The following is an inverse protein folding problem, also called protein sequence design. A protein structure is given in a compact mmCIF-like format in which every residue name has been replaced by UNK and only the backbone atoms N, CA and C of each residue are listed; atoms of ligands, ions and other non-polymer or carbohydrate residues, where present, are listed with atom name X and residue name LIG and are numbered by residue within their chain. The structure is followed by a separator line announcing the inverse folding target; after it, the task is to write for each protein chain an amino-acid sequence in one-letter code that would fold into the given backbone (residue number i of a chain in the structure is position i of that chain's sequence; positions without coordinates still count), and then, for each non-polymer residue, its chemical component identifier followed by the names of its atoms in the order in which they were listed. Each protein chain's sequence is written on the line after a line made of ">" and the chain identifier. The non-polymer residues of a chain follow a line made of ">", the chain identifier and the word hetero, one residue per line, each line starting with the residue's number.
data_IF_598297784648
#
_entry.id   IF_598297784648
#
_cell.length_a   1.000
_cell.length_b   1.000
_cell.length_c   1.000
_cell.angle_alpha   90.00
_cell.angle_beta   90.00
_cell.angle_gamma   90.00
#
_symmetry.space_group_name_H-M   'P 1'
#
loop_
_entity.id
_entity.type
_entity.pdbx_description
1 polymer ?
#
# COMPACT_ATOMS: atom_id res chain seq x y z
N UNK A 1 -0.17 -50.46 -99.42
CA UNK A 1 -0.25 -49.89 -97.98
C UNK A 1 -0.91 -50.35 -97.41
N UNK A 2 -1.22 -51.21 -96.21
CA UNK A 2 -1.54 -50.61 -95.50
C UNK A 2 -2.89 -50.83 -94.61
N UNK A 3 -3.18 -51.60 -93.60
CA UNK A 3 -2.85 -52.08 -92.35
C UNK A 3 -3.58 -53.24 -91.87
N UNK A 4 -3.62 -54.60 -91.94
CA UNK A 4 -3.70 -55.28 -91.46
C UNK A 4 -3.24 -55.82 -89.90
N UNK A 5 -4.13 -55.35 -88.98
CA UNK A 5 -4.34 -55.73 -87.86
C UNK A 5 -4.88 -56.75 -87.53
N UNK A 6 -3.91 -57.83 -87.31
CA UNK A 6 -4.14 -58.90 -86.86
C UNK A 6 -5.05 -58.96 -85.55
N UNK A 7 -6.06 -59.23 -84.95
CA UNK A 7 -6.81 -59.34 -83.71
C UNK A 7 -6.45 -60.77 -83.27
N UNK A 8 -4.98 -61.21 -82.73
CA UNK A 8 -5.35 -62.81 -82.15
C UNK A 8 -5.88 -62.88 -80.97
N UNK A 9 -7.17 -64.11 -80.86
CA UNK A 9 -8.22 -64.04 -80.29
C UNK A 9 -7.27 -64.48 -78.60
N UNK A 10 -7.81 -63.71 -77.63
CA UNK A 10 -6.90 -64.25 -76.01
C UNK A 10 -7.82 -65.57 -76.23
N UNK A 11 -6.51 -66.37 -75.39
CA UNK A 11 -6.24 -67.43 -74.79
C UNK A 11 -6.94 -67.68 -73.59
N UNK A 12 -7.12 -69.31 -73.57
CA UNK A 12 -7.88 -69.56 -71.76
C UNK A 12 -6.82 -69.32 -70.79
N UNK A 13 -5.41 -69.34 -71.36
CA UNK A 13 -4.71 -68.55 -70.33
C UNK A 13 -4.56 -67.15 -69.67
N UNK A 14 -5.06 -66.65 -71.49
CA UNK A 14 -4.59 -65.28 -70.84
C UNK A 14 -6.37 -64.67 -70.28
N UNK A 15 -7.27 -64.92 -70.31
CA UNK A 15 -8.54 -65.23 -69.38
C UNK A 15 -8.32 -65.50 -67.78
N UNK A 16 -7.55 -66.58 -67.53
CA UNK A 16 -7.31 -67.32 -66.46
C UNK A 16 -5.86 -66.03 -65.28
N UNK A 17 -5.49 -65.75 -66.21
CA UNK A 17 -4.62 -64.69 -65.96
C UNK A 17 -5.04 -63.05 -65.51
N UNK A 18 -5.96 -62.52 -66.52
CA UNK A 18 -6.95 -61.31 -65.72
C UNK A 18 -7.79 -61.71 -64.81
N UNK A 19 -8.30 -62.76 -64.69
CA UNK A 19 -9.43 -62.95 -63.59
C UNK A 19 -8.24 -63.28 -62.18
N UNK A 20 -7.27 -63.38 -62.47
CA UNK A 20 -6.37 -63.42 -60.95
C UNK A 20 -6.24 -61.88 -60.82
N UNK A 21 -5.85 -61.37 -61.86
CA UNK A 21 -4.98 -59.62 -61.48
C UNK A 21 -6.55 -58.93 -61.07
N UNK A 22 -7.93 -59.21 -61.94
CA UNK A 22 -8.51 -58.84 -61.45
C UNK A 22 -9.01 -59.23 -59.45
N UNK A 23 -9.31 -60.01 -58.96
CA UNK A 23 -9.15 -60.23 -57.97
C UNK A 23 -8.04 -59.36 -57.08
N UNK A 24 -6.97 -59.51 -57.20
CA UNK A 24 -5.95 -58.87 -56.84
C UNK A 24 -6.08 -57.20 -56.69
N UNK A 25 -6.86 -56.93 -58.00
CA UNK A 25 -7.25 -55.32 -57.59
C UNK A 25 -8.47 -55.21 -56.82
N UNK A 26 -9.56 -56.12 -56.74
CA UNK A 26 -10.68 -55.83 -55.98
C UNK A 26 -10.17 -56.02 -54.40
N UNK A 27 -9.05 -56.73 -54.12
CA UNK A 27 -8.57 -57.01 -53.02
C UNK A 27 -7.92 -55.80 -52.20
N UNK A 28 -7.20 -54.78 -53.41
CA UNK A 28 -6.46 -54.16 -53.04
C UNK A 28 -7.44 -52.57 -52.85
N UNK A 29 -8.24 -52.65 -53.40
CA UNK A 29 -9.30 -51.43 -53.48
C UNK A 29 -10.32 -51.57 -52.13
N UNK A 30 -10.73 -53.08 -51.83
CA UNK A 30 -11.00 -53.29 -50.62
C UNK A 30 -10.27 -52.44 -49.32
N UNK A 31 -9.07 -52.88 -49.42
CA UNK A 31 -7.95 -52.51 -48.25
C UNK A 31 -7.84 -50.71 -48.28
N UNK A 32 -7.60 -49.82 -49.48
CA UNK A 32 -7.89 -48.94 -49.26
C UNK A 32 -8.89 -48.15 -49.15
N UNK A 33 -10.32 -48.85 -49.25
CA UNK A 33 -11.58 -48.35 -48.76
C UNK A 33 -11.77 -48.05 -47.35
N UNK A 34 -11.12 -49.43 -47.05
CA UNK A 34 -10.38 -49.74 -45.22
C UNK A 34 -9.97 -48.33 -44.52
N UNK A 35 -8.59 -48.04 -45.22
CA UNK A 35 -7.87 -46.83 -45.03
C UNK A 35 -8.45 -45.59 -45.16
N UNK A 36 -9.69 -45.25 -45.99
CA UNK A 36 -9.61 -44.20 -46.08
C UNK A 36 -11.15 -43.80 -45.27
N UNK A 37 -11.42 -44.83 -44.88
CA UNK A 37 -12.60 -44.74 -43.70
C UNK A 37 -11.71 -44.47 -42.33
N UNK A 38 -10.60 -45.04 -41.88
CA UNK A 38 -10.02 -44.75 -40.70
C UNK A 38 -9.48 -43.41 -40.97
N UNK A 39 -8.46 -43.13 -42.04
CA UNK A 39 -8.06 -41.85 -42.30
C UNK A 39 -9.42 -40.32 -42.04
N UNK A 40 -10.77 -41.05 -42.11
CA UNK A 40 -11.60 -39.74 -42.20
C UNK A 40 -12.20 -39.59 -40.63
N UNK A 41 -11.82 -40.98 -40.05
CA UNK A 41 -12.14 -41.07 -38.60
C UNK A 41 -11.23 -40.12 -38.09
N UNK A 42 -9.97 -40.77 -38.01
CA UNK A 42 -8.97 -39.85 -37.57
C UNK A 42 -9.29 -37.98 -37.83
N UNK A 43 -9.69 -37.50 -38.98
CA UNK A 43 -9.85 -36.42 -39.60
C UNK A 43 -10.97 -35.88 -38.56
N UNK A 44 -11.63 -36.70 -38.17
CA UNK A 44 -13.08 -36.02 -37.35
C UNK A 44 -12.64 -35.90 -36.11
N UNK A 45 -12.14 -36.94 -35.66
CA UNK A 45 -11.25 -36.27 -33.96
C UNK A 45 -10.26 -35.17 -33.91
N UNK A 46 -9.48 -34.71 -34.98
CA UNK A 46 -8.57 -34.11 -35.17
C UNK A 46 -9.81 -32.54 -34.82
N UNK A 47 -10.15 -32.39 -35.83
CA UNK A 47 -11.31 -31.55 -35.96
C UNK A 47 -11.88 -31.33 -34.83
N UNK A 48 -12.26 -32.32 -34.20
CA UNK A 48 -13.07 -31.99 -32.89
C UNK A 48 -12.03 -31.23 -31.45
N UNK A 49 -10.74 -31.98 -31.66
CA UNK A 49 -9.71 -31.67 -30.84
C UNK A 49 -9.19 -30.00 -31.09
N UNK A 50 -9.17 -30.12 -32.36
CA UNK A 50 -8.90 -28.52 -32.86
C UNK A 50 -9.78 -27.54 -32.17
N UNK A 51 -10.99 -27.70 -32.01
CA UNK A 51 -12.59 -26.55 -32.42
C UNK A 51 -12.51 -26.74 -30.03
N UNK A 52 -12.24 -27.78 -29.61
CA UNK A 52 -11.73 -27.61 -27.87
C UNK A 52 -10.88 -26.52 -27.76
N UNK A 53 -9.44 -26.64 -27.99
CA UNK A 53 -8.20 -25.86 -28.17
C UNK A 53 -8.45 -24.81 -28.59
N UNK A 54 -9.45 -24.34 -29.42
CA UNK A 54 -9.83 -23.15 -29.85
C UNK A 54 -10.78 -22.30 -28.57
N UNK A 55 -11.49 -23.25 -28.21
CA UNK A 55 -12.10 -23.13 -26.72
C UNK A 55 -11.73 -22.48 -25.63
N UNK A 56 -10.88 -23.49 -25.56
CA UNK A 56 -9.44 -23.44 -24.27
C UNK A 56 -9.06 -22.14 -24.53
N UNK A 57 -8.31 -21.55 -25.91
CA UNK A 57 -7.59 -20.32 -25.98
C UNK A 57 -8.73 -19.59 -26.10
N UNK A 58 -9.69 -19.28 -26.13
CA UNK A 58 -10.26 -18.03 -25.89
C UNK A 58 -10.73 -17.70 -24.37
N UNK A 59 -11.51 -18.83 -23.35
CA UNK A 59 -11.10 -18.48 -22.00
C UNK A 59 -9.80 -18.23 -21.43
N UNK A 60 -8.51 -18.43 -21.84
CA UNK A 60 -7.61 -18.27 -21.41
C UNK A 60 -7.28 -16.64 -21.53
N UNK A 61 -7.49 -16.19 -22.96
CA UNK A 61 -7.40 -15.21 -23.59
C UNK A 61 -8.47 -14.54 -22.63
N UNK A 62 -9.46 -14.60 -22.11
CA UNK A 62 -10.45 -13.82 -21.75
C UNK A 62 -9.89 -13.23 -19.84
N UNK A 63 -9.44 -14.68 -19.16
CA UNK A 63 -8.50 -14.69 -18.07
C UNK A 63 -7.84 -13.53 -17.79
N UNK A 64 -6.42 -13.77 -18.74
CA UNK A 64 -5.69 -13.10 -19.11
C UNK A 64 -5.86 -11.28 -19.21
N UNK A 65 -6.96 -10.75 -19.83
CA UNK A 65 -7.71 -10.02 -19.89
C UNK A 65 -7.99 -9.27 -18.83
N UNK A 66 -8.98 -10.23 -18.18
CA UNK A 66 -9.44 -9.66 -16.49
C UNK A 66 -8.36 -9.53 -15.79
N UNK A 67 -7.27 -10.65 -15.58
CA UNK A 67 -6.44 -10.05 -15.10
C UNK A 67 -5.46 -9.09 -15.16
N UNK A 68 -5.20 -8.33 -16.47
CA UNK A 68 -4.70 -7.13 -16.28
C UNK A 68 -5.32 -6.23 -15.66
N UNK A 69 -6.78 -6.08 -16.07
CA UNK A 69 -7.57 -5.32 -15.58
C UNK A 69 -7.56 -5.08 -13.76
N UNK A 70 -7.90 -6.54 -13.26
CA UNK A 70 -7.24 -6.30 -12.07
C UNK A 70 -5.80 -5.94 -11.04
N UNK A 71 -4.59 -6.12 -11.92
CA UNK A 71 -3.37 -5.44 -11.97
C UNK A 71 -3.18 -4.21 -12.31
N UNK A 72 -3.75 -3.90 -13.07
CA UNK A 72 -4.03 -2.07 -13.39
C UNK A 72 -5.33 -1.40 -12.25
N UNK A 73 -6.07 -1.50 -11.70
CA UNK A 73 -6.58 -1.04 -10.43
C UNK A 73 -6.21 -0.99 -9.22
N UNK A 74 -5.07 -2.49 -9.22
CA UNK A 74 -4.36 -2.70 -7.87
C UNK A 74 -2.91 -1.74 -7.55
N UNK A 75 -2.18 -1.24 -9.35
CA UNK A 75 -1.11 -0.06 -8.98
C UNK A 75 -2.07 0.92 -9.07
N UNK A 76 -2.86 1.34 -9.32
CA UNK A 76 -3.36 2.74 -9.07
C UNK A 76 -3.69 2.93 -7.19
N UNK A 77 -4.41 1.70 -6.50
CA UNK A 77 -4.58 1.95 -5.25
C UNK A 77 -3.43 2.00 -4.58
N UNK A 78 -1.93 1.29 -5.32
CA UNK A 78 -0.54 1.44 -4.30
C UNK A 78 -0.13 2.62 -4.48
N UNK A 79 -0.09 3.44 -5.78
CA UNK A 79 -0.30 4.84 -6.48
C UNK A 79 -1.16 5.71 -5.00
N UNK A 80 -2.19 5.82 -4.75
CA UNK A 80 -3.16 6.62 -3.79
C UNK A 80 -2.47 6.23 -2.53
N UNK A 81 -2.38 5.03 -1.81
CA UNK A 81 -1.61 5.18 -0.80
C UNK A 81 -0.18 5.73 -0.26
N UNK A 82 0.45 5.60 -1.70
CA UNK A 82 1.40 6.56 -1.59
C UNK A 82 1.65 7.40 -1.39
N UNK A 83 0.40 8.36 -1.92
CA UNK A 83 0.54 9.69 -2.08
C UNK A 83 -0.41 10.34 -0.14
N UNK A 84 -0.93 8.85 0.02
CA UNK A 84 -1.63 9.15 1.80
C UNK A 84 -0.40 9.31 2.17
N UNK A 85 0.35 8.55 2.40
CA UNK A 85 1.68 8.00 2.91
C UNK A 85 2.58 9.47 3.40
N UNK A 86 2.93 10.04 2.22
CA UNK A 86 3.63 11.01 1.97
C UNK A 86 2.92 12.13 2.59
N UNK A 87 1.73 12.42 2.42
CA UNK A 87 1.14 13.67 2.89
C UNK A 87 1.63 13.47 5.02
N UNK A 88 1.23 12.30 5.16
CA UNK A 88 1.07 11.87 6.59
C UNK A 88 2.22 11.69 7.50
N UNK A 89 2.79 11.69 6.64
CA UNK A 89 4.86 11.75 7.39
C UNK A 89 4.98 13.65 7.08
N UNK A 90 4.28 14.55 6.28
CA UNK A 90 4.39 15.58 5.94
C UNK A 90 3.53 16.40 7.28
N UNK A 91 2.26 15.54 7.87
CA UNK A 91 1.55 16.32 9.02
C UNK A 91 2.22 15.65 10.09
N UNK A 92 3.00 14.46 10.10
CA UNK A 92 3.61 14.23 11.80
C UNK A 92 4.73 15.01 11.68
N UNK A 93 5.75 15.65 10.43
CA UNK A 93 6.35 16.26 10.51
C UNK A 93 6.34 17.65 11.12
N UNK A 94 5.36 18.47 10.88
CA UNK A 94 4.47 19.97 10.98
C UNK A 94 4.30 19.63 12.42
N UNK A 95 3.30 18.38 12.76
CA UNK A 95 3.14 18.64 14.26
C UNK A 95 4.22 18.41 15.27
N UNK A 96 5.38 17.64 14.97
CA UNK A 96 6.94 17.42 15.80
C UNK A 96 7.34 19.41 16.08
N UNK A 97 7.36 20.07 15.12
CA UNK A 97 7.98 21.20 14.94
C UNK A 97 6.58 21.82 15.47
N UNK A 98 5.70 21.85 15.85
CA UNK A 98 4.62 22.58 16.58
C UNK A 98 4.49 21.94 18.11
N UNK A 99 4.93 20.73 18.35
CA UNK A 99 5.14 20.54 19.83
C UNK A 99 6.19 21.01 20.24
N UNK A 100 7.75 21.33 18.99
CA UNK A 100 8.67 21.48 19.75
C UNK A 100 8.98 23.30 19.73
N UNK A 101 8.03 24.04 19.00
CA UNK A 101 8.23 25.23 19.41
C UNK A 101 6.72 25.81 20.49
N UNK A 102 5.59 25.25 20.40
CA UNK A 102 4.25 26.41 20.81
C UNK A 102 4.10 25.65 22.50
N UNK A 103 4.33 24.25 22.48
CA UNK A 103 4.23 23.65 23.92
C UNK A 103 5.40 24.32 24.66
N UNK A 104 4.79 24.44 25.81
CA UNK A 104 5.73 24.64 27.23
C UNK A 104 6.69 23.91 27.16
N UNK A 105 7.97 24.07 26.68
CA UNK A 105 8.91 22.76 27.18
C UNK A 105 9.60 22.77 28.40
N UNK A 106 10.18 21.80 28.67
CA UNK A 106 10.81 21.90 30.03
C UNK A 106 11.40 23.29 30.68
N UNK A 107 12.40 23.40 29.70
CA UNK A 107 12.63 24.79 29.50
C UNK A 107 12.07 26.13 29.85
N UNK A 108 10.96 25.95 29.44
CA UNK A 108 10.39 27.32 29.83
C UNK A 108 9.59 27.15 31.64
N UNK A 109 9.06 25.79 31.48
CA UNK A 109 8.77 25.99 32.91
C UNK A 109 9.98 25.69 34.15
N UNK A 110 11.37 25.33 33.67
CA UNK A 110 12.58 25.70 34.38
C UNK A 110 12.32 27.05 34.53
N UNK A 111 12.37 27.65 33.62
CA UNK A 111 12.67 29.25 33.51
C UNK A 111 11.40 30.00 34.85
N UNK A 112 9.86 29.58 34.42
CA UNK A 112 9.40 30.25 34.93
C UNK A 112 9.62 30.14 36.83
N UNK A 113 9.32 28.98 36.94
CA UNK A 113 9.77 27.97 38.51
C UNK A 113 11.18 29.05 38.75
N UNK A 114 12.30 29.59 38.35
CA UNK A 114 13.50 30.21 38.82
C UNK A 114 12.82 31.63 39.09
N UNK A 115 12.11 32.00 37.96
CA UNK A 115 11.56 33.81 38.75
C UNK A 115 10.37 33.74 39.24
N UNK A 116 9.22 32.40 39.73
CA UNK A 116 8.82 32.07 40.80
C UNK A 116 9.80 32.31 42.04
N UNK A 117 10.57 31.45 42.27
CA UNK A 117 11.80 31.24 43.39
C UNK A 117 12.08 32.66 43.76
N UNK A 118 12.80 33.69 42.66
CA UNK A 118 13.53 34.78 42.97
C UNK A 118 12.05 36.09 43.61
N UNK A 119 11.13 35.82 42.91
CA UNK A 119 9.46 36.65 43.33
C UNK A 119 9.58 36.53 44.34
N UNK A 120 9.38 35.44 45.02
CA UNK A 120 8.80 34.76 46.31
C UNK A 120 9.84 34.96 47.31
N UNK A 121 11.39 34.86 47.16
CA UNK A 121 12.62 35.35 47.70
C UNK A 121 12.81 36.90 48.16
N UNK A 122 12.29 37.70 46.65
CA UNK A 122 12.13 39.00 47.31
C UNK A 122 11.32 39.50 48.00
N UNK A 123 9.76 38.69 48.04
CA UNK A 123 8.67 39.45 48.19
C UNK A 123 8.49 38.96 50.16
N UNK A 124 9.08 37.70 50.09
CA UNK A 124 9.61 37.55 51.76
C UNK A 124 10.78 38.59 52.35
N UNK A 125 11.95 38.96 51.80
CA UNK A 125 12.56 40.33 51.84
C UNK A 125 12.00 41.41 52.04
N UNK A 126 11.24 41.84 51.05
CA UNK A 126 10.40 42.59 51.80
C UNK A 126 9.64 43.28 53.03
N UNK A 127 8.86 41.92 52.84
CA UNK A 127 8.14 42.00 54.79
C UNK A 127 9.08 42.10 55.84
N UNK A 128 9.73 41.02 55.56
CA UNK A 128 11.15 40.97 56.95
C UNK A 128 11.43 42.46 57.28
N UNK A 129 11.81 43.28 56.11
CA UNK A 129 12.37 44.47 56.24
C UNK A 129 11.17 45.89 56.42
N UNK A 130 10.28 44.74 56.39
CA UNK A 130 8.90 46.43 56.73
C UNK A 130 8.38 45.71 57.86
N UNK A 131 8.45 44.90 58.32
CA UNK A 131 8.35 44.11 59.79
C UNK A 131 9.53 44.95 60.48
N UNK A 132 10.83 44.51 60.33
CA UNK A 132 11.93 45.53 61.17
C UNK A 132 11.90 46.85 61.46
N UNK A 133 11.53 47.46 60.02
CA UNK A 133 11.23 49.08 60.40
C UNK A 133 10.14 49.22 61.65
N UNK A 134 8.54 48.49 61.61
CA UNK A 134 7.57 48.45 61.91
C UNK A 134 8.02 48.64 63.16
N UNK A 135 8.76 47.62 63.94
CA UNK A 135 9.45 47.74 65.12
C UNK A 135 10.20 49.58 65.16
N UNK A 136 11.01 49.49 64.53
CA UNK A 136 11.84 51.05 65.06
C UNK A 136 10.92 52.00 65.24
N UNK A 137 10.12 52.19 64.65
CA UNK A 137 9.30 53.12 64.80
C UNK A 137 8.19 53.22 66.13
N UNK A 138 7.95 51.33 66.22
CA UNK A 138 7.63 51.73 67.61
C UNK A 138 8.54 52.23 68.77
N UNK A 139 9.65 51.68 68.80
CA UNK A 139 10.60 51.69 69.27
C UNK A 139 10.54 53.72 69.85
N UNK A 140 11.10 54.36 68.92
CA UNK A 140 11.02 55.73 68.59
C UNK A 140 9.83 55.80 69.51
N UNK A 141 8.38 55.83 68.81
CA UNK A 141 7.21 55.91 69.53
C UNK A 141 7.19 55.71 70.94
N UNK A 142 7.85 55.11 71.38
CA UNK A 142 7.48 54.56 72.69
C UNK A 142 8.57 55.35 73.32
N UNK A 143 9.82 56.15 72.76
CA UNK A 143 11.06 56.95 73.66
C UNK A 143 10.56 58.22 73.89
N UNK A 144 9.73 58.53 72.46
CA UNK A 144 9.09 60.03 72.40
C UNK A 144 8.49 60.21 73.51
N UNK A 145 7.30 59.47 73.96
CA UNK A 145 6.29 59.15 74.63
C UNK A 145 6.81 59.18 76.06
N UNK A 146 7.94 58.30 76.53
CA UNK A 146 8.90 58.37 77.74
C UNK A 146 9.01 60.34 77.27
N UNK A 147 9.88 61.03 76.62
CA UNK A 147 10.29 61.91 76.66
C UNK A 147 8.90 62.94 77.30
N UNK A 148 8.32 62.70 76.23
CA UNK A 148 6.83 64.05 76.45
C UNK A 148 6.30 63.92 78.06
N UNK A 149 6.30 62.38 78.33
CA UNK A 149 5.59 62.49 79.89
C UNK A 149 6.64 63.12 81.05
N UNK A 150 8.12 62.81 80.51
CA UNK A 150 9.47 63.75 81.46
C UNK A 150 9.25 65.55 81.19
N UNK A 151 8.61 65.69 80.18
CA UNK A 151 8.54 67.28 79.97
C UNK A 151 7.63 67.86 80.60
N UNK A 152 6.39 66.80 80.45
CA UNK A 152 5.24 67.30 81.55
C UNK A 152 5.61 67.40 83.12
N UNK A 153 6.20 66.74 83.81
CA UNK A 153 6.54 66.92 85.06
C UNK A 153 7.32 67.80 85.30
N UNK A 154 8.26 68.14 84.40
CA UNK A 154 8.88 69.58 84.71
C UNK A 154 8.33 70.93 84.69
N UNK A 155 7.32 70.74 83.23
CA UNK A 155 6.80 72.11 82.80
C UNK A 155 5.54 72.01 84.47
N UNK A 156 5.06 71.27 85.16
CA UNK A 156 4.01 71.22 86.12
C UNK A 156 4.35 71.73 87.40
N UNK A 157 6.41 71.27 87.59
CA UNK A 157 6.63 71.42 89.02
C UNK A 157 7.55 73.11 89.21
N UNK A 158 7.27 73.57 87.90
CA UNK A 158 7.26 75.69 88.39
C UNK A 158 6.19 75.42 88.74
#
# INVERSE_FOLDING_TARGET
>A
MEDQTQSQPATKGDLAKLSETVKLTRGDLSKLSETVIQTNGDLAKLSETVTQTKGDLAKLSETVTQTKGDLAKLSETVTRIAVDLSKTQADVREMKDDISTRLATKADIDRIMKALDVYTGEAISYRNRDTLRGNEVMEHTSKLKDHEDRLVVLETKK
#
